data_IF_124218182948
#
_entry.id   IF_124218182948
#
_cell.length_a   1.000
_cell.length_b   1.000
_cell.length_c   1.000
_cell.angle_alpha   90.00
_cell.angle_beta   90.00
_cell.angle_gamma   90.00
#
_symmetry.space_group_name_H-M   'P 1'
#
loop_
_entity.id
_entity.type
_entity.pdbx_description
1 polymer ?
#
# COMPACT_ATOMS: atom_id res chain seq x y z
N UNK A 1 -11.02 -60.74 6.83
CA UNK A 1 -10.21 -61.67 7.03
C UNK A 1 -8.61 -60.97 6.97
N UNK A 2 -7.71 -60.42 7.46
CA UNK A 2 -6.51 -60.75 7.88
C UNK A 2 -5.60 -59.37 8.91
N UNK A 3 -5.15 -59.62 9.89
CA UNK A 3 -4.71 -59.12 10.97
C UNK A 3 -3.45 -58.48 10.10
N UNK A 4 -3.52 -57.35 10.92
CA UNK A 4 -1.93 -56.72 10.67
C UNK A 4 -1.71 -56.17 12.11
N UNK A 5 -0.10 -56.35 12.42
CA UNK A 5 0.10 -56.49 13.89
C UNK A 5 0.85 -54.85 14.45
N UNK A 6 1.10 -54.39 15.14
CA UNK A 6 1.56 -53.35 15.78
C UNK A 6 2.85 -53.73 16.10
N UNK A 7 3.66 -53.11 15.83
CA UNK A 7 5.45 -52.92 15.82
C UNK A 7 5.50 -52.08 16.49
N UNK A 8 5.37 -51.86 17.92
CA UNK A 8 6.12 -51.15 18.70
C UNK A 8 7.97 -51.17 18.77
N UNK A 9 8.24 -49.59 18.58
CA UNK A 9 9.79 -49.12 18.47
C UNK A 9 9.94 -48.51 19.41
N UNK A 10 10.66 -49.46 20.50
CA UNK A 10 11.44 -48.31 21.83
C UNK A 10 12.94 -47.39 21.59
N UNK A 11 12.44 -46.27 21.70
CA UNK A 11 13.83 -45.35 21.64
C UNK A 11 14.74 -45.28 23.13
N UNK A 12 15.82 -45.75 22.84
CA UNK A 12 16.88 -46.09 24.12
C UNK A 12 17.06 -44.55 23.84
N UNK A 13 17.39 -43.67 25.13
CA UNK A 13 17.95 -42.67 25.19
C UNK A 13 19.12 -42.50 26.12
N UNK A 14 20.16 -42.39 25.35
CA UNK A 14 21.64 -42.28 25.52
C UNK A 14 21.83 -40.66 26.50
N UNK A 15 22.15 -40.86 27.45
CA UNK A 15 23.25 -39.40 28.25
C UNK A 15 24.10 -39.62 28.19
N UNK A 16 24.70 -38.51 27.45
CA UNK A 16 26.22 -38.18 27.68
C UNK A 16 26.63 -37.16 28.19
N UNK A 17 26.98 -37.16 29.47
CA UNK A 17 27.70 -35.70 30.23
C UNK A 17 28.85 -36.26 30.10
N UNK A 18 29.44 -34.66 29.59
CA UNK A 18 30.53 -34.13 28.74
C UNK A 18 30.85 -32.85 30.03
N UNK A 19 32.09 -32.90 30.57
CA UNK A 19 32.49 -31.58 31.36
C UNK A 19 32.48 -30.24 30.71
N UNK A 20 32.53 -29.19 31.06
CA UNK A 20 33.26 -28.09 30.99
C UNK A 20 34.74 -27.83 29.88
N UNK A 21 34.95 -27.04 29.45
CA UNK A 21 35.91 -26.28 28.94
C UNK A 21 35.89 -24.82 28.77
N UNK A 22 35.82 -23.96 30.37
CA UNK A 22 35.84 -22.17 29.64
C UNK A 22 36.86 -21.83 29.10
N UNK A 23 36.66 -21.17 28.38
CA UNK A 23 37.57 -19.94 27.25
C UNK A 23 36.91 -18.93 26.83
N UNK A 24 36.60 -18.02 27.58
CA UNK A 24 36.11 -17.07 27.52
C UNK A 24 36.45 -15.72 26.15
N UNK A 25 35.40 -15.89 25.36
CA UNK A 25 35.18 -15.00 24.34
C UNK A 25 34.26 -13.65 24.64
N UNK A 26 34.48 -12.90 25.67
CA UNK A 26 33.60 -11.54 25.03
C UNK A 26 33.26 -11.18 24.04
N UNK A 27 33.01 -11.23 23.33
CA UNK A 27 31.96 -10.69 22.10
C UNK A 27 30.93 -9.89 23.25
N UNK A 28 30.63 -8.59 22.68
CA UNK A 28 30.02 -7.97 23.60
C UNK A 28 29.68 -7.76 21.68
N UNK A 29 28.51 -8.70 21.58
CA UNK A 29 27.24 -8.18 20.51
C UNK A 29 26.74 -7.25 21.10
N UNK A 30 26.22 -6.22 20.60
CA UNK A 30 25.44 -5.24 20.58
C UNK A 30 24.72 -5.31 19.60
N UNK A 31 23.80 -6.38 20.07
CA UNK A 31 22.32 -6.36 19.55
C UNK A 31 21.36 -5.27 19.60
N UNK A 32 21.98 -4.74 18.39
CA UNK A 32 20.97 -3.40 18.35
C UNK A 32 19.67 -4.27 17.92
N UNK A 33 18.92 -4.59 18.25
CA UNK A 33 17.59 -5.10 18.07
C UNK A 33 16.41 -3.74 17.41
N UNK A 34 17.12 -3.44 16.22
CA UNK A 34 15.90 -2.40 16.07
C UNK A 34 15.03 -3.32 15.57
N UNK A 35 13.26 -3.07 16.24
CA UNK A 35 12.46 -3.95 16.24
C UNK A 35 12.18 -3.36 15.07
N UNK A 36 11.74 -4.38 14.14
CA UNK A 36 11.05 -4.19 12.89
C UNK A 36 9.91 -3.12 12.88
N UNK A 37 9.40 -2.19 11.41
CA UNK A 37 8.23 -1.72 12.13
C UNK A 37 7.33 -2.85 11.03
N UNK A 38 5.90 -2.60 12.20
CA UNK A 38 5.31 -3.87 11.09
C UNK A 38 3.83 -3.38 11.57
N UNK A 39 2.92 -3.55 11.00
CA UNK A 39 1.19 -3.57 11.28
C UNK A 39 0.91 -3.49 13.14
N UNK A 40 1.70 -4.22 13.83
CA UNK A 40 1.12 -4.43 14.93
C UNK A 40 1.59 -3.72 16.16
N UNK A 41 2.66 -2.64 15.55
CA UNK A 41 3.52 -1.85 16.65
C UNK A 41 3.45 -0.37 15.85
N UNK A 42 2.96 -0.66 14.25
CA UNK A 42 2.67 1.09 13.98
C UNK A 42 1.63 1.64 14.73
N UNK A 43 1.75 3.00 15.50
CA UNK A 43 0.55 3.42 16.00
C UNK A 43 0.07 4.35 14.76
N UNK A 44 -1.31 4.55 15.06
CA UNK A 44 -2.35 5.28 14.49
C UNK A 44 -3.52 5.87 15.52
N UNK A 45 -3.89 7.12 15.06
CA UNK A 45 -4.66 8.18 15.84
C UNK A 45 -5.86 8.64 14.74
N UNK A 46 -6.79 8.63 15.43
CA UNK A 46 -8.15 9.37 14.74
C UNK A 46 -8.78 10.69 15.21
N UNK A 47 -8.61 11.49 15.21
CA UNK A 47 -9.11 12.64 16.31
C UNK A 47 -10.54 12.45 15.49
N UNK A 48 -11.45 13.43 16.65
CA UNK A 48 -13.02 13.81 16.98
C UNK A 48 -13.28 14.61 15.82
N UNK A 49 -14.24 14.11 15.20
CA UNK A 49 -15.42 14.11 13.76
C UNK A 49 -14.30 13.82 12.41
N UNK A 50 -13.26 12.97 12.66
CA UNK A 50 -12.53 12.24 11.48
C UNK A 50 -13.77 11.15 10.84
N UNK A 51 -13.79 10.94 9.78
CA UNK A 51 -14.96 10.23 9.26
C UNK A 51 -15.00 8.29 9.95
N UNK A 52 -15.58 7.26 10.12
CA UNK A 52 -15.39 6.39 10.28
C UNK A 52 -14.87 5.69 9.11
N UNK A 53 -14.79 6.02 7.89
CA UNK A 53 -14.06 5.60 7.01
C UNK A 53 -12.67 5.18 6.97
N UNK A 54 -12.18 6.20 8.16
CA UNK A 54 -10.39 6.23 8.43
C UNK A 54 -9.82 5.06 9.21
N UNK A 55 -10.83 5.39 10.10
CA UNK A 55 -10.56 4.72 11.36
C UNK A 55 -11.21 3.16 11.46
N UNK A 56 -11.51 2.69 10.59
CA UNK A 56 -11.96 1.49 10.02
C UNK A 56 -11.20 0.95 8.85
N UNK A 57 -10.42 1.36 7.97
CA UNK A 57 -9.56 0.88 6.78
C UNK A 57 -7.62 1.35 6.87
N UNK A 58 -7.46 2.25 7.72
CA UNK A 58 -6.11 2.86 7.89
C UNK A 58 -5.45 2.61 9.13
N UNK A 59 -4.48 2.18 8.81
CA UNK A 59 -3.21 1.56 10.39
C UNK A 59 -2.11 2.54 9.77
N UNK A 60 -0.88 2.91 10.72
CA UNK A 60 0.03 3.57 10.73
C UNK A 60 0.19 4.75 10.54
N UNK A 61 -1.54 5.91 10.10
CA UNK A 61 -1.58 7.28 9.85
C UNK A 61 -2.17 7.88 11.47
N UNK A 62 -1.68 9.60 11.30
CA UNK A 62 -2.68 10.16 12.24
C UNK A 62 -3.29 10.72 11.78
N UNK A 63 -4.91 10.76 11.98
CA UNK A 63 -5.68 11.91 10.93
C UNK A 63 -6.27 12.40 12.01
N UNK A 64 -6.39 13.88 11.00
CA UNK A 64 -7.09 14.90 11.94
C UNK A 64 -8.32 15.48 10.96
N UNK A 65 -9.55 16.82 11.96
CA UNK A 65 -10.11 17.94 11.01
C UNK A 65 -9.23 19.26 10.67
N UNK A 66 -9.74 19.55 9.84
CA UNK A 66 -8.33 21.12 9.71
C UNK A 66 -9.21 21.49 8.68
N UNK A 67 -10.08 22.71 9.35
CA UNK A 67 -11.47 23.01 8.55
C UNK A 67 -12.76 22.10 8.03
N UNK A 68 -13.01 22.03 6.49
CA UNK A 68 -13.70 21.04 6.02
C UNK A 68 -12.73 20.10 5.21
N UNK A 69 -11.61 19.60 5.69
CA UNK A 69 -10.42 18.58 5.07
C UNK A 69 -10.41 17.52 6.23
N UNK A 70 -10.37 16.63 6.17
CA UNK A 70 -9.68 15.72 6.70
C UNK A 70 -7.90 15.59 6.48
N UNK A 71 -7.00 15.68 6.95
CA UNK A 71 -5.53 15.84 7.13
C UNK A 71 -4.95 14.48 7.46
N UNK A 72 -4.40 14.06 6.84
CA UNK A 72 -3.99 12.79 7.06
C UNK A 72 -2.46 12.99 6.94
N UNK A 73 -1.42 12.43 8.46
CA UNK A 73 -0.27 12.30 8.71
C UNK A 73 0.17 11.12 8.74
N UNK A 74 1.57 10.92 8.57
CA UNK A 74 2.66 10.00 8.35
C UNK A 74 4.17 9.45 8.76
N UNK A 75 4.18 8.64 9.51
CA UNK A 75 6.42 8.97 8.97
C UNK A 75 7.29 8.38 7.51
N UNK A 76 5.34 7.50 6.63
CA UNK A 76 5.65 7.00 4.93
C UNK A 76 6.63 6.26 5.54
N UNK A 77 6.62 5.22 6.71
CA UNK A 77 7.78 4.04 6.59
C UNK A 77 6.78 2.68 6.27
N UNK A 78 7.01 2.07 4.76
CA UNK A 78 6.33 0.62 4.93
C UNK A 78 6.47 -0.13 5.98
N UNK A 79 5.02 -0.65 6.58
CA UNK A 79 5.38 -1.56 8.07
C UNK A 79 5.53 -3.24 7.98
N UNK A 80 6.53 -3.37 6.62
CA UNK A 80 7.32 -4.90 6.44
C UNK A 80 8.48 -4.82 5.86
N UNK A 81 9.01 -5.83 5.35
CA UNK A 81 10.70 -6.23 5.23
C UNK A 81 10.40 -5.36 3.52
N UNK A 82 11.94 -4.60 3.26
CA UNK A 82 12.15 -4.46 1.96
C UNK A 82 13.36 -3.99 1.49
N UNK A 83 14.57 -4.20 0.56
CA UNK A 83 15.92 -4.30 0.33
C UNK A 83 16.16 -2.71 0.14
N UNK A 84 15.16 -1.66 0.41
CA UNK A 84 15.13 -0.34 -0.10
C UNK A 84 15.22 0.53 1.50
N UNK A 85 15.17 -0.36 3.00
CA UNK A 85 15.56 0.06 4.62
C UNK A 85 17.40 -0.11 4.41
N UNK A 86 17.92 0.62 5.20
CA UNK A 86 19.03 0.67 5.08
C UNK A 86 19.73 -0.50 6.32
N UNK A 87 20.57 -1.32 5.62
CA UNK A 87 21.34 -2.58 6.45
C UNK A 87 21.10 -2.81 8.12
N UNK A 88 20.87 -1.61 8.50
CA UNK A 88 20.71 -1.49 10.00
C UNK A 88 19.59 -0.79 10.46
N UNK A 89 18.70 -1.04 9.66
CA UNK A 89 16.81 -1.08 9.82
C UNK A 89 16.43 -2.69 10.23
N UNK A 90 15.78 -2.84 11.04
CA UNK A 90 14.78 -4.21 11.76
C UNK A 90 14.37 -4.94 9.73
N UNK A 91 13.92 -4.02 9.25
CA UNK A 91 12.99 -4.34 8.06
C UNK A 91 13.63 -4.31 6.88
N UNK A 92 14.94 -4.44 6.78
CA UNK A 92 15.85 -4.69 5.76
C UNK A 92 15.95 -5.96 5.35
N UNK A 93 15.85 -6.44 4.31
CA UNK A 93 16.60 -7.57 3.37
C UNK A 93 17.29 -7.15 2.24
N UNK A 94 18.19 -8.09 1.92
CA UNK A 94 19.10 -8.56 0.91
C UNK A 94 18.00 -8.30 -0.61
N UNK A 95 18.68 -7.94 -1.41
CA UNK A 95 17.70 -7.35 -2.72
C UNK A 95 17.87 -8.81 -3.21
N UNK A 96 16.80 -9.07 -4.31
CA UNK A 96 16.79 -10.33 -4.59
C UNK A 96 16.07 -9.92 -6.09
N UNK A 97 16.46 -10.25 -7.24
CA UNK A 97 16.14 -9.67 -8.57
C UNK A 97 14.80 -10.67 -8.90
N UNK A 98 13.64 -9.90 -9.42
CA UNK A 98 12.34 -10.71 -9.11
C UNK A 98 12.47 -10.89 -10.97
N UNK A 99 13.23 -11.00 -11.37
CA UNK A 99 13.26 -11.20 -12.95
C UNK A 99 14.39 -10.42 -13.77
N UNK A 100 13.68 -11.17 -15.31
CA UNK A 100 14.74 -10.46 -16.40
C UNK A 100 14.14 -8.77 -16.29
N UNK A 101 15.12 -7.72 -16.36
CA UNK A 101 14.81 -6.59 -16.53
C UNK A 101 14.54 -5.75 -15.27
N UNK A 102 14.68 -6.32 -13.95
CA UNK A 102 14.51 -5.62 -12.65
C UNK A 102 16.15 -5.61 -12.11
N UNK A 103 16.03 -4.38 -11.64
CA UNK A 103 17.39 -3.76 -10.96
C UNK A 103 16.89 -3.48 -10.01
N UNK A 104 18.13 -2.79 -8.92
CA UNK A 104 17.98 -2.10 -7.63
C UNK A 104 17.96 -0.61 -7.67
N UNK A 105 17.21 -0.01 -7.76
CA UNK A 105 16.90 1.71 -7.50
C UNK A 105 18.32 2.42 -6.63
N UNK A 106 18.99 2.84 -6.24
CA UNK A 106 20.11 3.13 -5.67
C UNK A 106 19.77 3.58 -4.31
N UNK A 107 18.60 4.28 -4.42
CA UNK A 107 17.98 5.36 -3.53
C UNK A 107 17.52 4.23 -2.11
N UNK A 108 17.55 5.01 -0.94
CA UNK A 108 16.73 3.92 0.01
C UNK A 108 15.91 4.99 0.67
N UNK A 109 14.87 4.22 1.51
CA UNK A 109 13.43 4.27 2.10
C UNK A 109 14.47 5.35 3.59
N UNK A 110 13.67 6.09 4.07
CA UNK A 110 13.64 7.50 4.94
C UNK A 110 12.60 7.92 5.74
N UNK A 111 12.61 8.33 6.88
CA UNK A 111 11.12 9.11 7.13
C UNK A 111 10.73 10.02 6.70
N UNK A 112 9.24 10.50 6.42
CA UNK A 112 8.82 11.69 5.86
C UNK A 112 8.22 11.87 6.80
N UNK A 113 8.10 13.60 6.64
CA UNK A 113 6.44 14.02 7.06
C UNK A 113 5.68 14.33 6.16
N UNK A 114 4.74 12.71 5.54
CA UNK A 114 3.65 13.19 4.65
C UNK A 114 2.45 13.86 5.51
N UNK A 115 2.04 14.35 4.68
CA UNK A 115 0.92 15.07 4.99
C UNK A 115 -0.41 14.84 3.77
N UNK A 116 -1.03 14.76 3.92
CA UNK A 116 -2.35 14.96 2.36
C UNK A 116 -3.40 15.01 3.72
N UNK A 117 -3.77 16.26 2.80
CA UNK A 117 -5.18 17.10 2.77
C UNK A 117 -5.87 16.73 1.80
N UNK A 118 -7.31 16.15 2.30
CA UNK A 118 -8.60 15.42 1.45
C UNK A 118 -9.80 16.55 2.45
N UNK A 119 -10.85 16.74 0.92
CA UNK A 119 -11.43 17.66 1.17
C UNK A 119 -13.15 16.10 1.98
N UNK A 120 -13.49 16.83 2.95
CA UNK A 120 -14.51 15.86 3.46
C UNK A 120 -16.03 16.17 2.28
N UNK A 121 -15.79 16.72 1.77
CA UNK A 121 -16.75 17.13 1.05
C UNK A 121 -16.53 17.55 -0.85
N UNK A 122 -15.96 17.17 -1.27
CA UNK A 122 -14.77 17.55 -2.79
C UNK A 122 -16.07 18.01 -3.59
N UNK A 123 -15.75 19.30 -4.58
CA UNK A 123 -15.92 19.65 -5.73
C UNK A 123 -15.76 19.07 -7.10
N UNK A 124 -16.87 18.56 -7.61
CA UNK A 124 -16.04 17.83 -9.09
C UNK A 124 -15.38 19.30 -10.00
N UNK A 125 -14.41 18.55 -10.84
CA UNK A 125 -14.09 19.72 -11.56
C UNK A 125 -15.34 19.56 -12.61
N UNK A 126 -16.02 19.28 -13.01
CA UNK A 126 -16.94 18.72 -14.49
C UNK A 126 -16.08 18.32 -15.27
N UNK A 127 -15.18 17.48 -15.33
CA UNK A 127 -14.48 16.90 -16.53
C UNK A 127 -15.07 15.99 -16.75
N UNK A 128 -15.19 16.07 -18.60
CA UNK A 128 -15.46 14.43 -19.01
C UNK A 128 -14.49 13.65 -18.91
N UNK A 129 -13.21 12.83 -18.37
CA UNK A 129 -12.19 11.95 -18.23
C UNK A 129 -12.37 10.54 -19.53
N UNK A 130 -11.14 10.59 -20.41
CA UNK A 130 -11.39 10.69 -21.99
C UNK A 130 -9.69 9.97 -22.29
N UNK A 131 -9.73 9.11 -23.06
CA UNK A 131 -8.81 8.86 -23.43
C UNK A 131 -7.57 10.08 -23.85
N UNK A 132 -8.16 11.38 -23.78
CA UNK A 132 -6.97 12.00 -24.88
C UNK A 132 -6.64 13.00 -23.30
N UNK A 133 -7.61 13.09 -22.02
CA UNK A 133 -6.81 13.29 -20.82
C UNK A 133 -5.91 12.65 -20.22
N UNK A 134 -6.34 11.06 -20.04
CA UNK A 134 -5.35 10.21 -19.54
C UNK A 134 -4.29 9.64 -20.74
N UNK A 135 -3.41 10.43 -21.07
CA UNK A 135 -2.65 10.23 -22.65
C UNK A 135 -1.38 9.94 -21.61
N UNK A 136 -0.67 9.69 -20.16
CA UNK A 136 0.28 9.06 -20.18
C UNK A 136 1.40 10.29 -20.17
N UNK A 137 0.90 11.54 -19.95
CA UNK A 137 2.17 12.46 -20.18
C UNK A 137 1.81 13.60 -19.15
N UNK A 138 3.02 13.93 -18.77
CA UNK A 138 2.95 14.99 -17.61
C UNK A 138 2.41 16.09 -17.75
N UNK A 139 1.94 17.04 -17.31
CA UNK A 139 1.62 18.27 -17.77
C UNK A 139 0.66 18.75 -18.70
N UNK A 140 0.28 17.58 -19.52
CA UNK A 140 -0.31 17.78 -20.57
C UNK A 140 -1.67 18.83 -20.56
N UNK A 141 -2.42 18.08 -19.93
CA UNK A 141 -3.97 18.77 -19.44
C UNK A 141 -3.93 19.98 -18.24
N UNK A 142 -3.18 19.79 -17.39
CA UNK A 142 -2.81 20.86 -16.03
C UNK A 142 -3.99 20.33 -15.18
N UNK A 143 -4.99 19.28 -15.91
CA UNK A 143 -5.68 18.38 -14.32
C UNK A 143 -5.12 16.76 -13.95
N UNK A 144 -4.12 16.47 -14.40
CA UNK A 144 -3.45 15.53 -13.92
C UNK A 144 -2.59 15.84 -12.39
N UNK A 145 -2.80 14.77 -11.63
CA UNK A 145 -2.03 14.75 -10.23
C UNK A 145 -0.64 15.54 -10.35
N UNK A 146 -0.36 15.86 -9.64
CA UNK A 146 1.26 16.45 -9.58
C UNK A 146 2.03 15.86 -9.27
N UNK A 147 3.58 15.65 -9.41
CA UNK A 147 4.32 15.23 -9.12
C UNK A 147 4.64 14.98 -7.79
N UNK A 148 4.59 13.44 -7.22
CA UNK A 148 5.16 13.28 -5.80
C UNK A 148 4.13 12.94 -4.68
N UNK A 149 4.05 13.10 -3.68
CA UNK A 149 2.49 12.62 -2.85
C UNK A 149 1.54 13.38 -3.35
N UNK A 150 0.51 12.61 -3.94
CA UNK A 150 -0.50 12.45 -3.98
C UNK A 150 -1.86 11.99 -3.16
N UNK A 151 -1.67 11.28 -2.70
CA UNK A 151 -2.97 10.25 -1.92
C UNK A 151 -1.73 9.54 -0.98
N UNK A 152 -2.67 8.95 -0.18
CA UNK A 152 -2.02 8.16 1.22
C UNK A 152 -2.61 6.80 0.46
N UNK A 153 -2.30 5.95 0.85
CA UNK A 153 -2.57 4.03 0.79
C UNK A 153 -2.56 3.98 2.25
N UNK A 154 -3.78 2.80 2.63
CA UNK A 154 -4.16 2.49 4.06
C UNK A 154 -3.11 2.04 4.79
N UNK A 155 -1.80 2.27 4.50
CA UNK A 155 -0.76 1.42 5.57
C UNK A 155 -0.02 3.14 6.00
N UNK A 156 -0.17 3.98 5.32
CA UNK A 156 0.58 5.21 5.35
C UNK A 156 1.17 5.69 4.79
N UNK A 157 1.58 4.80 3.72
CA UNK A 157 2.85 5.13 2.51
C UNK A 157 1.46 5.92 1.12
N UNK A 158 3.09 7.04 0.77
CA UNK A 158 2.21 7.98 -0.17
C UNK A 158 2.11 6.83 -1.06
N UNK A 159 0.68 7.76 -2.04
CA UNK A 159 0.54 7.51 -3.27
C UNK A 159 1.31 8.66 -4.05
N UNK A 160 1.83 7.76 -5.22
CA UNK A 160 2.26 8.75 -6.41
C UNK A 160 0.91 8.69 -7.52
N UNK A 161 0.78 9.62 -8.32
CA UNK A 161 0.18 9.33 -9.60
C UNK A 161 1.45 8.28 -10.66
N UNK A 162 0.82 7.64 -11.66
CA UNK A 162 1.21 7.22 -12.74
C UNK A 162 2.14 7.51 -13.59
N UNK A 163 2.75 8.59 -13.22
CA UNK A 163 3.63 8.71 -14.07
C UNK A 163 5.28 9.22 -13.63
N UNK A 164 6.11 8.56 -14.26
CA UNK A 164 7.41 8.68 -14.28
C UNK A 164 8.06 9.97 -14.26
N UNK A 165 9.12 10.75 -13.67
CA UNK A 165 9.69 11.71 -14.43
C UNK A 165 10.41 11.95 -15.45
N UNK A 166 10.09 12.54 -16.02
CA UNK A 166 10.59 12.57 -17.42
C UNK A 166 12.48 12.79 -17.53
N UNK A 167 13.08 11.83 -18.83
CA UNK A 167 12.66 11.13 -19.15
C UNK A 167 12.41 9.93 -19.64
N UNK A 168 12.07 9.18 -18.05
CA UNK A 168 11.32 7.82 -17.91
C UNK A 168 10.08 7.32 -18.31
N UNK A 169 9.75 6.73 -18.15
CA UNK A 169 8.49 5.92 -18.56
C UNK A 169 7.93 4.82 -17.14
N UNK A 170 6.80 5.41 -16.64
CA UNK A 170 6.37 4.61 -15.60
C UNK A 170 6.92 3.04 -15.69
N UNK A 171 6.43 2.31 -17.07
CA UNK A 171 6.73 0.91 -17.28
C UNK A 171 8.15 0.36 -17.12
N UNK A 172 9.11 1.36 -17.34
CA UNK A 172 10.68 0.79 -17.06
C UNK A 172 10.67 1.54 -15.74
N UNK A 173 10.12 2.36 -14.78
CA UNK A 173 10.23 2.19 -13.44
C UNK A 173 9.72 1.33 -12.50
N UNK A 174 9.11 0.43 -13.46
CA UNK A 174 8.20 -0.64 -12.40
C UNK A 174 9.15 -1.64 -11.86
N UNK A 175 10.21 -2.01 -13.10
CA UNK A 175 10.95 -2.49 -12.73
C UNK A 175 11.94 -2.32 -11.49
N UNK A 176 11.97 -1.96 -10.86
CA UNK A 176 12.66 -0.99 -9.31
C UNK A 176 11.72 -1.48 -8.18
N UNK A 177 10.73 -1.79 -8.57
CA UNK A 177 9.37 -2.15 -7.56
C UNK A 177 9.85 -3.11 -6.63
N UNK A 178 9.84 -2.65 -5.63
CA UNK A 178 9.72 -4.49 -4.37
C UNK A 178 9.15 -4.91 -4.49
N UNK A 179 8.72 -5.81 -3.34
CA UNK A 179 7.63 -7.10 -3.67
C UNK A 179 6.87 -6.59 -3.18
N UNK A 180 6.28 -5.25 -2.85
CA UNK A 180 5.20 -4.75 -1.98
C UNK A 180 5.15 -3.53 -3.34
N UNK A 181 5.51 -3.41 -4.85
CA UNK A 181 5.59 -2.93 -5.71
C UNK A 181 5.47 -1.36 -5.25
N UNK A 182 6.81 -1.02 -4.52
CA UNK A 182 7.21 0.48 -4.04
C UNK A 182 8.23 0.45 -4.65
N UNK A 183 8.80 1.99 -4.48
CA UNK A 183 10.15 2.52 -4.28
C UNK A 183 10.38 3.60 -3.81
N UNK A 184 11.60 3.93 -3.33
CA UNK A 184 11.92 5.23 -2.87
C UNK A 184 12.58 6.28 -4.07
N UNK A 185 12.01 7.58 -3.78
CA UNK A 185 12.54 8.31 -4.52
C UNK A 185 14.03 8.91 -3.97
N UNK A 186 15.13 9.68 -5.07
CA UNK A 186 15.99 10.67 -4.60
C UNK A 186 16.07 11.02 -2.88
N UNK A 187 15.26 11.00 -1.96
CA UNK A 187 15.25 12.21 -1.02
C UNK A 187 14.58 10.53 0.05
N UNK A 188 14.33 9.71 -0.31
CA UNK A 188 13.87 8.41 0.77
C UNK A 188 12.18 8.17 0.70
N UNK A 189 11.53 9.43 -0.07
CA UNK A 189 10.13 9.45 0.07
C UNK A 189 9.62 7.64 -0.55
N UNK A 190 9.68 6.82 0.26
CA UNK A 190 8.75 4.96 -0.43
C UNK A 190 7.52 5.51 -0.85
N UNK A 191 7.01 4.94 -1.69
CA UNK A 191 5.92 5.16 -2.74
C UNK A 191 5.40 4.26 -3.31
N UNK A 192 3.67 4.22 -4.01
CA UNK A 192 3.56 3.29 -4.88
C UNK A 192 2.82 4.57 -5.74
N UNK A 193 2.84 3.61 -7.25
CA UNK A 193 2.15 3.70 -8.15
C UNK A 193 0.97 3.28 -8.88
N UNK A 194 0.76 1.51 -7.84
CA UNK A 194 -0.16 0.58 -8.21
C UNK A 194 -0.54 0.04 -7.00
N UNK A 195 -1.24 -1.22 -7.51
CA UNK A 195 -1.96 -2.17 -6.76
C UNK A 195 -0.76 -2.95 -6.22
N UNK A 196 -1.37 -2.98 -5.37
CA UNK A 196 0.05 -3.62 -4.12
C UNK A 196 -0.63 -4.55 -3.08
N UNK A 197 0.41 -5.23 -2.09
CA UNK A 197 -0.19 -6.22 -1.16
C UNK A 197 -0.34 -5.36 0.04
N UNK A 198 0.43 -4.13 0.15
CA UNK A 198 1.17 -3.81 1.23
C UNK A 198 -0.51 -2.49 2.12
N UNK A 199 -1.14 -2.05 1.22
CA UNK A 199 -2.62 -2.04 1.60
C UNK A 199 -3.66 -2.91 2.25
N UNK A 200 -4.17 -4.07 1.43
CA UNK A 200 -4.59 -5.30 1.61
C UNK A 200 -3.91 -5.99 2.82
N UNK A 201 -2.44 -5.96 3.14
CA UNK A 201 -2.47 -6.52 4.54
C UNK A 201 -2.67 -5.61 5.53
N UNK A 202 -3.27 -4.33 5.55
CA UNK A 202 -4.09 -3.57 6.51
C UNK A 202 -4.84 -4.24 6.57
N UNK A 203 -5.91 -4.53 5.54
CA UNK A 203 -7.17 -5.20 5.61
C UNK A 203 -7.41 -6.37 6.47
N UNK A 204 -6.15 -7.35 6.26
CA UNK A 204 -6.20 -8.71 6.66
C UNK A 204 -5.99 -8.72 8.51
N UNK A 205 -4.93 -7.65 8.60
CA UNK A 205 -4.50 -7.37 9.92
C UNK A 205 -5.80 -6.69 10.92
N UNK A 206 -6.89 -6.13 9.82
CA UNK A 206 -7.91 -5.44 10.82
C UNK A 206 -9.19 -6.84 10.40
N UNK A 207 -8.92 -7.95 10.29
CA UNK A 207 -9.55 -9.13 10.05
C UNK A 207 -10.89 -8.35 9.22
N UNK A 208 -10.69 -8.13 7.63
CA UNK A 208 -11.68 -7.63 6.99
C UNK A 208 -11.97 -8.24 5.88
N UNK A 209 -11.14 -8.97 5.66
CA UNK A 209 -10.36 -10.05 4.51
C UNK A 209 -9.69 -11.21 5.08
N UNK A 210 -10.14 -12.27 3.82
CA UNK A 210 -8.72 -13.73 4.36
C UNK A 210 -8.04 -13.49 3.42
N UNK A 211 -7.67 -12.87 2.30
CA UNK A 211 -6.45 -13.21 1.58
C UNK A 211 -6.34 -11.48 1.43
N UNK A 212 -5.02 -11.26 1.31
CA UNK A 212 -4.26 -9.88 1.27
C UNK A 212 -3.07 -10.25 0.25
N UNK A 213 -4.01 -10.45 -1.36
CA UNK A 213 -3.57 -11.01 -2.53
C UNK A 213 -4.12 -10.17 -3.46
N UNK A 214 -3.52 -9.04 -4.60
CA UNK A 214 -4.30 -8.07 -5.49
C UNK A 214 -4.74 -9.51 -6.44
N UNK A 215 -5.75 -8.84 -6.76
CA UNK A 215 -6.94 -9.51 -7.64
C UNK A 215 -7.50 -10.89 -7.22
N UNK A 216 -7.63 -11.03 -6.09
CA UNK A 216 -7.69 -11.98 -4.79
C UNK A 216 -8.74 -12.17 -4.00
N UNK A 217 -8.08 -10.92 -3.32
CA UNK A 217 -8.90 -10.14 -2.02
C UNK A 217 -10.57 -10.06 -1.94
N UNK A 218 -11.12 -10.37 -0.99
CA UNK A 218 -12.57 -10.26 -0.63
C UNK A 218 -12.92 -8.96 -0.64
N UNK A 219 -12.05 -7.94 -0.50
CA UNK A 219 -12.02 -6.46 -0.62
C UNK A 219 -10.70 -5.63 -1.38
N UNK A 220 -10.77 -5.25 -2.20
CA UNK A 220 -9.39 -3.96 -2.44
C UNK A 220 -10.12 -2.77 -2.72
N UNK A 221 -9.20 -2.24 -1.54
CA UNK A 221 -9.33 -0.88 -1.02
C UNK A 221 -7.87 -0.35 -0.79
N UNK A 222 -7.36 0.40 -1.76
CA UNK A 222 -5.85 0.81 -1.79
C UNK A 222 -5.16 1.98 -0.87
N UNK A 223 -6.30 2.39 -1.08
CA UNK A 223 -6.15 4.02 0.08
C UNK A 223 -7.08 5.57 -0.90
N UNK A 224 -6.46 6.70 -1.05
CA UNK A 224 -7.14 7.70 -1.06
C UNK A 224 -6.24 9.02 -1.27
N UNK A 225 -6.85 9.37 -2.93
CA UNK A 225 -6.02 10.62 -3.26
C UNK A 225 -6.34 11.94 -2.61
N UNK A 226 -5.52 12.55 -2.78
CA UNK A 226 -5.70 13.98 -1.97
C UNK A 226 -6.77 15.02 -2.58
N UNK A 227 -7.88 14.65 -3.67
CA UNK A 227 -8.66 14.97 -4.45
C UNK A 227 -9.93 14.82 -3.55
N UNK A 228 -9.93 13.44 -2.91
CA UNK A 228 -10.64 12.48 -2.33
C UNK A 228 -11.34 11.66 -3.26
N UNK A 229 -10.88 11.19 -4.17
CA UNK A 229 -10.76 9.78 -5.04
C UNK A 229 -10.50 8.75 -4.23
N UNK A 230 -11.17 7.62 -4.19
CA UNK A 230 -10.81 6.78 -3.55
C UNK A 230 -10.52 5.49 -4.46
N UNK A 231 -9.63 4.66 -3.99
CA UNK A 231 -8.83 3.94 -4.97
C UNK A 231 -9.52 2.60 -4.71
N UNK A 232 -10.28 1.56 -5.59
CA UNK A 232 -10.72 0.32 -5.46
C UNK A 232 -9.81 -0.57 -6.23
N UNK A 233 -10.02 -2.04 -6.07
CA UNK A 233 -9.17 -2.67 -6.90
C UNK A 233 -10.91 -3.70 -7.80
N UNK A 234 -10.21 -4.87 -7.63
CA UNK A 234 -11.42 -5.88 -8.63
C UNK A 234 -12.66 -5.46 -7.73
N UNK A 235 -12.82 -5.11 -6.51
CA UNK A 235 -14.08 -5.35 -5.88
C UNK A 235 -14.75 -4.07 -5.68
N UNK A 236 -16.08 -3.25 -5.36
CA UNK A 236 -16.79 -2.45 -4.92
C UNK A 236 -16.43 -2.48 -3.39
N UNK A 237 -16.72 -1.46 -2.18
CA UNK A 237 -16.13 -1.48 -1.13
C UNK A 237 -16.78 -2.90 -0.17
N UNK A 238 -18.12 -3.14 -0.97
CA UNK A 238 -19.01 -4.37 -0.21
C UNK A 238 -18.95 -5.48 -1.14
N UNK A 239 -17.16 -5.98 -1.35
CA UNK A 239 -17.14 -7.03 -2.11
C UNK A 239 -17.49 -7.06 -2.96
N UNK A 240 -18.65 -6.55 -3.72
CA UNK A 240 -19.43 -6.89 -4.81
C UNK A 240 -18.19 -6.55 -5.93
N UNK A 241 -18.48 -6.88 -7.33
CA UNK A 241 -17.66 -6.63 -8.70
C UNK A 241 -18.56 -5.51 -9.36
N UNK A 242 -17.58 -4.35 -9.24
CA UNK A 242 -18.20 -2.96 -9.81
C UNK A 242 -18.81 -3.31 -11.63
N UNK A 243 -19.77 -2.37 -11.47
CA UNK A 243 -20.37 -2.28 -13.16
C UNK A 243 -19.32 -1.52 -13.60
N UNK A 244 -19.17 -2.02 -14.67
CA UNK A 244 -18.00 -1.94 -15.71
C UNK A 244 -18.88 -0.68 -16.70
N UNK A 245 -19.89 -0.44 -16.44
CA UNK A 245 -20.54 -0.45 -17.94
C UNK A 245 -20.89 1.25 -18.03
N UNK A 246 -20.05 2.19 -16.78
CA UNK A 246 -20.52 3.58 -16.47
C UNK A 246 -19.00 4.32 -16.22
N UNK A 247 -18.02 3.44 -16.39
CA UNK A 247 -16.67 3.72 -16.73
C UNK A 247 -16.16 4.97 -17.30
N UNK A 248 -15.02 5.89 -17.19
CA UNK A 248 -14.28 6.34 -17.57
C UNK A 248 -13.09 5.59 -18.01
N UNK A 249 -12.34 6.79 -18.81
CA UNK A 249 -10.75 6.66 -19.53
C UNK A 249 -10.04 6.09 -18.20
N UNK A 250 -10.08 6.00 -17.00
CA UNK A 250 -9.10 5.91 -15.69
C UNK A 250 -9.55 4.76 -15.20
N UNK A 251 -10.88 4.51 -15.27
CA UNK A 251 -11.90 2.93 -15.08
C UNK A 251 -12.59 3.78 -13.68
N UNK A 252 -12.77 5.19 -13.35
CA UNK A 252 -13.25 5.69 -12.45
C UNK A 252 -14.89 6.07 -12.92
N UNK A 253 -15.90 6.04 -11.44
CA UNK A 253 -17.20 6.15 -11.75
C UNK A 253 -18.07 6.95 -10.49
N UNK A 254 -18.97 6.88 -10.70
CA UNK A 254 -19.62 7.79 -9.56
C UNK A 254 -20.94 6.90 -8.62
N UNK A 255 -20.28 6.24 -7.79
CA UNK A 255 -21.12 6.11 -7.16
C UNK A 255 -20.89 5.90 -5.28
N UNK A 256 -22.22 5.21 -4.40
CA UNK A 256 -21.67 5.00 -2.90
C UNK A 256 -20.97 4.17 -2.25
N UNK A 257 -19.88 4.43 -1.98
CA UNK A 257 -19.01 3.50 -1.30
C UNK A 257 -19.36 3.48 0.32
N UNK A 258 -19.54 2.64 0.40
CA UNK A 258 -20.17 1.34 1.35
C UNK A 258 -19.76 0.00 1.17
N UNK A 259 -20.32 -0.11 2.87
CA UNK A 259 -19.60 -1.87 3.20
C UNK A 259 -21.21 -2.17 3.92
N UNK A 260 -21.83 -3.27 3.65
CA UNK A 260 -22.85 -4.09 3.71
C UNK A 260 -24.26 -2.14 4.07
N UNK A 261 -24.45 -2.50 5.20
CA UNK A 261 -25.28 -1.13 5.86
C UNK A 261 -24.76 -0.09 6.20
N UNK A 262 -23.34 0.43 5.98
CA UNK A 262 -22.97 1.65 6.30
C UNK A 262 -22.37 2.10 4.91
N UNK A 263 -22.77 3.57 4.84
CA UNK A 263 -22.42 4.15 3.72
C UNK A 263 -21.59 5.41 4.10
N UNK A 264 -20.48 5.18 3.40
CA UNK A 264 -19.04 6.23 4.25
C UNK A 264 -19.30 7.37 3.14
N UNK A 265 -19.39 6.90 2.26
CA UNK A 265 -19.43 8.51 1.11
C UNK A 265 -20.95 8.28 0.02
N UNK A 266 -21.40 9.04 -0.34
CA UNK A 266 -22.47 9.28 -1.03
C UNK A 266 -22.37 9.52 -2.37
N UNK A 267 -22.32 9.52 -3.32
CA UNK A 267 -22.21 9.80 -4.92
C UNK A 267 -20.40 10.33 -5.12
N UNK A 268 -19.59 9.55 -4.22
CA UNK A 268 -18.34 9.10 -4.38
C UNK A 268 -17.33 9.33 -5.64
N UNK A 269 -16.89 9.85 -6.36
CA UNK A 269 -16.11 9.43 -7.45
C UNK A 269 -14.78 8.19 -6.80
N UNK A 270 -14.91 7.26 -7.51
CA UNK A 270 -13.57 6.52 -7.53
C UNK A 270 -12.84 5.95 -8.85
N UNK A 271 -12.17 4.97 -8.47
CA UNK A 271 -11.17 3.97 -9.60
C UNK A 271 -11.29 2.89 -9.04
N UNK A 272 -11.39 1.84 -10.23
CA UNK A 272 -10.76 0.63 -10.30
C UNK A 272 -9.65 0.51 -10.86
N UNK A 273 -8.87 -0.11 -10.10
CA UNK A 273 -7.33 -0.08 -10.54
C UNK A 273 -7.00 -1.81 -10.54
N UNK A 274 -8.01 -2.81 -11.09
CA UNK A 274 -8.45 -4.02 -10.96
C UNK A 274 -7.32 -4.67 -12.34
N UNK A 275 -6.88 -5.77 -11.79
CA UNK A 275 -5.74 -6.69 -12.28
C UNK A 275 -6.14 -8.12 -11.92
N UNK A 276 -6.49 -8.79 -13.01
CA UNK A 276 -6.51 -10.43 -12.67
C UNK A 276 -4.89 -11.15 -13.12
N UNK A 277 -4.45 -10.64 -13.14
CA UNK A 277 -2.83 -11.31 -13.90
C UNK A 277 -1.57 -10.03 -13.29
N UNK A 278 -0.60 -10.67 -12.40
CA UNK A 278 0.19 -10.56 -11.72
C UNK A 278 1.10 -9.81 -12.55
N UNK A 279 0.94 -9.56 -13.93
CA UNK A 279 1.86 -9.32 -14.91
C UNK A 279 1.44 -8.00 -15.47
N UNK A 280 0.61 -7.46 -15.40
CA UNK A 280 -0.24 -5.83 -15.55
C UNK A 280 -0.40 -5.15 -14.55
N UNK A 281 0.90 -4.41 -14.34
CA UNK A 281 0.53 -3.32 -13.17
C UNK A 281 -1.04 -2.43 -13.73
N UNK A 282 -1.94 -1.84 -12.96
CA UNK A 282 -3.14 -1.29 -12.37
C UNK A 282 -2.50 -0.03 -12.03
N UNK A 283 -1.76 1.41 -12.64
CA UNK A 283 -2.08 2.28 -11.75
C UNK A 283 -2.77 3.25 -11.27
N UNK A 284 -2.23 4.04 -10.34
CA UNK A 284 -3.62 5.06 -9.71
C UNK A 284 -3.37 6.16 -10.66
N UNK A 285 -5.20 6.52 -10.32
CA UNK A 285 -5.12 7.43 -11.70
C UNK A 285 -4.96 8.97 -12.28
N UNK A 286 -4.17 9.42 -13.23
CA UNK A 286 -3.88 10.44 -13.84
C UNK A 286 -4.52 11.48 -13.15
N UNK A 287 -5.69 12.05 -13.57
CA UNK A 287 -6.84 13.06 -13.63
C UNK A 287 -7.55 12.96 -12.19
N UNK A 288 -7.30 14.36 -11.74
CA UNK A 288 -7.80 14.49 -10.56
C UNK A 288 -9.25 14.89 -11.18
N UNK A 289 -10.12 14.22 -10.61
CA UNK A 289 -11.55 14.21 -10.64
C UNK A 289 -12.22 15.28 -10.22
N UNK A 290 -12.06 15.59 -8.63
CA UNK A 290 -12.12 16.73 -7.72
C UNK A 290 -11.18 17.85 -7.98
N UNK A 291 -11.65 19.05 -7.26
CA UNK A 291 -10.62 19.98 -6.53
C UNK A 291 -10.15 19.74 -5.73
N UNK A 292 -9.20 20.44 -5.35
CA UNK A 292 -8.18 20.26 -3.57
C UNK A 292 -6.95 19.52 -3.80
N UNK A 293 -6.00 18.84 -4.74
CA UNK A 293 -4.62 18.51 -4.80
C UNK A 293 -4.40 20.09 -5.17
N UNK A 294 -3.42 20.70 -4.47
CA UNK A 294 -2.87 21.49 -4.35
C UNK A 294 -0.93 21.40 -4.69
#
# INVERSE_FOLDING_TARGET
LKNCKHLFVLMLVLVISGCDDDSGHNHDDHDHDVDALTLDNCESSFGTGVDLFYSTYFSCVDATISGDNTVITSDNLPPYESWYYSESNGNHIDYVSQGTGYYLNPNSISSQNLSVSIPDNPTSKGLTINEALVDGSVGTSGDEYGMGPVGVALNGVALFNPLAAPPDMIEDEAFSFDYYSGHPTFDGTYHYHTTTNGPLEVLFHKELIQTPTVGSAEIELYGIMCDGTVILGCTELDGIAPDNSDFDAQNGHVHDIRDGNTTFFTDRYHTHICTDTFIEFKFTPEIQYYEGCN
#
